data_IF_706672819937
#
_entry.id   IF_706672819937
#
_cell.length_a   1.000
_cell.length_b   1.000
_cell.length_c   1.000
_cell.angle_alpha   90.00
_cell.angle_beta   90.00
_cell.angle_gamma   90.00
#
_symmetry.space_group_name_H-M   'P 1'
#
loop_
_entity.id
_entity.type
_entity.pdbx_description
1 polymer ?
#
# COMPACT_ATOMS: atom_id res chain seq x y z
N UNK A 1 23.93 8.67 -0.22
CA UNK A 1 23.58 7.87 -0.92
C UNK A 1 22.40 7.14 -0.95
N UNK A 2 21.12 7.33 -1.83
CA UNK A 2 19.75 6.85 -1.09
C UNK A 2 19.21 5.49 -1.59
N UNK A 3 18.38 4.77 -0.43
CA UNK A 3 17.84 3.40 -0.97
C UNK A 3 16.93 3.76 -1.75
N UNK A 4 17.53 3.62 -3.15
CA UNK A 4 16.56 2.91 -4.52
C UNK A 4 17.69 1.56 -4.52
N UNK A 5 17.74 0.89 -3.95
CA UNK A 5 18.61 -0.54 -4.28
C UNK A 5 18.07 -1.61 -4.26
N UNK A 6 16.54 -1.63 -3.46
CA UNK A 6 15.80 -2.64 -2.86
C UNK A 6 14.96 -2.95 -4.26
N UNK A 7 14.36 -1.65 -4.97
CA UNK A 7 13.18 -2.30 -5.99
C UNK A 7 14.20 -2.21 -7.20
N UNK A 8 15.77 -2.03 -7.21
CA UNK A 8 16.19 -1.67 -8.61
C UNK A 8 17.06 -3.53 -8.57
N UNK A 9 17.00 -4.16 -7.45
CA UNK A 9 16.98 -5.58 -7.61
C UNK A 9 16.06 -6.46 -7.72
N UNK A 10 15.02 -5.66 -8.01
CA UNK A 10 13.52 -6.50 -8.25
C UNK A 10 13.24 -6.96 -9.74
N UNK A 11 13.97 -5.99 -10.56
CA UNK A 11 13.96 -5.82 -12.19
C UNK A 11 15.03 -6.85 -12.97
N UNK A 12 15.71 -7.20 -11.80
CA UNK A 12 16.85 -8.19 -12.82
C UNK A 12 17.12 -9.47 -12.90
N UNK A 13 16.18 -10.24 -12.27
CA UNK A 13 15.77 -11.74 -12.04
C UNK A 13 14.68 -12.33 -12.02
N UNK A 14 13.31 -12.42 -13.03
CA UNK A 14 12.42 -13.28 -13.03
C UNK A 14 12.71 -13.40 -14.24
N UNK A 15 13.74 -14.65 -14.96
CA UNK A 15 13.59 -15.17 -16.33
C UNK A 15 13.80 -16.62 -15.92
N UNK A 16 13.00 -17.00 -14.92
CA UNK A 16 13.19 -18.55 -14.68
C UNK A 16 12.11 -19.11 -14.18
N UNK A 17 11.40 -20.07 -14.69
CA UNK A 17 9.90 -21.08 -13.91
C UNK A 17 8.92 -20.66 -13.28
N UNK A 18 7.90 -20.61 -14.39
CA UNK A 18 6.60 -20.93 -14.58
C UNK A 18 6.62 -22.05 -13.97
N UNK A 19 6.30 -22.67 -12.88
CA UNK A 19 5.39 -23.74 -12.11
C UNK A 19 3.98 -24.01 -11.67
N UNK A 20 3.20 -23.59 -12.63
CA UNK A 20 1.39 -23.82 -12.09
C UNK A 20 1.24 -24.56 -10.94
N UNK A 21 0.28 -24.80 -10.09
CA UNK A 21 -0.56 -25.22 -9.34
C UNK A 21 -1.91 -26.15 -9.78
N UNK A 22 -1.73 -26.99 -10.64
CA UNK A 22 -2.66 -27.55 -11.17
C UNK A 22 -4.17 -28.03 -10.04
N UNK A 23 -5.24 -27.42 -10.73
CA UNK A 23 -6.28 -28.31 -10.40
C UNK A 23 -7.22 -28.83 -11.20
N UNK A 24 -7.50 -30.17 -11.92
CA UNK A 24 -7.85 -30.54 -13.14
C UNK A 24 -9.52 -30.52 -12.77
N UNK A 25 -10.39 -29.99 -13.88
CA UNK A 25 -11.63 -29.76 -13.58
C UNK A 25 -12.05 -29.44 -15.54
N UNK A 26 -12.82 -30.54 -15.66
CA UNK A 26 -13.20 -30.46 -17.49
C UNK A 26 -13.97 -29.62 -17.60
N UNK A 27 -13.68 -29.14 -19.30
CA UNK A 27 -14.63 -28.87 -20.10
C UNK A 27 -14.85 -26.95 -20.30
N UNK A 28 -13.77 -26.69 -20.92
CA UNK A 28 -14.16 -25.13 -21.88
C UNK A 28 -14.78 -25.47 -23.41
N UNK A 29 -15.81 -25.19 -23.75
CA UNK A 29 -16.21 -24.98 -24.88
C UNK A 29 -15.74 -24.01 -25.17
N UNK A 30 -14.67 -23.58 -26.37
CA UNK A 30 -14.17 -22.28 -26.98
C UNK A 30 -15.40 -21.77 -28.09
N UNK A 31 -15.79 -20.59 -27.68
CA UNK A 31 -16.70 -19.62 -28.58
C UNK A 31 -15.58 -18.87 -29.05
N UNK A 32 -15.38 -19.15 -30.16
CA UNK A 32 -14.52 -18.18 -31.25
C UNK A 32 -15.62 -17.10 -31.40
N UNK A 33 -15.53 -16.36 -30.14
CA UNK A 33 -15.85 -14.74 -30.40
C UNK A 33 -14.93 -14.25 -31.23
N UNK A 34 -15.79 -12.82 -32.63
CA UNK A 34 -14.92 -12.09 -33.52
C UNK A 34 -13.99 -11.84 -33.14
N UNK A 35 -12.84 -11.46 -33.75
CA UNK A 35 -11.72 -10.63 -33.90
C UNK A 35 -12.06 -9.28 -32.47
N UNK A 36 -11.51 -9.71 -31.40
CA UNK A 36 -11.26 -9.07 -30.47
C UNK A 36 -10.32 -8.32 -30.52
N UNK A 37 -10.44 -6.79 -30.94
CA UNK A 37 -9.05 -5.81 -30.68
C UNK A 37 -8.91 -5.94 -29.30
N UNK A 38 -7.02 -6.12 -28.70
CA UNK A 38 -6.84 -6.04 -27.93
C UNK A 38 -6.24 -4.77 -27.45
N UNK A 39 -6.91 -4.23 -26.48
CA UNK A 39 -6.38 -2.91 -26.09
C UNK A 39 -4.74 -2.69 -25.61
N UNK A 40 -4.57 -1.94 -26.57
CA UNK A 40 -3.00 -1.27 -25.87
C UNK A 40 -2.78 -0.14 -24.61
N UNK A 41 -4.24 0.47 -23.85
CA UNK A 41 -4.42 1.08 -22.75
C UNK A 41 -5.31 0.27 -21.95
N UNK A 42 -4.85 1.13 -20.78
CA UNK A 42 -5.71 0.58 -19.24
C UNK A 42 -6.17 1.65 -18.26
N UNK A 43 -6.75 1.49 -17.66
CA UNK A 43 -6.93 2.67 -16.60
C UNK A 43 -6.88 1.84 -15.00
N UNK A 44 -6.44 3.00 -14.79
CA UNK A 44 -6.30 3.27 -12.98
C UNK A 44 -7.18 4.31 -12.59
N UNK A 45 -8.16 3.69 -11.32
CA UNK A 45 -9.32 4.44 -10.97
C UNK A 45 -8.30 5.00 -9.73
N UNK A 46 -8.48 6.16 -8.98
CA UNK A 46 -8.45 6.14 -7.57
C UNK A 46 -10.21 5.83 -7.12
N UNK A 47 -10.80 5.76 -5.49
CA UNK A 47 -11.95 5.22 -5.55
C UNK A 47 -12.51 6.78 -4.83
N UNK A 48 -12.16 7.21 -3.88
CA UNK A 48 -12.67 8.24 -2.64
C UNK A 48 -12.41 9.43 -3.22
N UNK A 49 -13.74 9.97 -4.03
CA UNK A 49 -13.95 11.28 -4.95
C UNK A 49 -13.82 10.93 -6.57
N UNK A 50 -13.23 10.09 -6.57
CA UNK A 50 -13.51 9.66 -8.29
C UNK A 50 -14.94 8.34 -8.74
N UNK A 51 -14.65 7.44 -8.06
CA UNK A 51 -16.40 6.55 -8.12
C UNK A 51 -16.56 6.43 -6.73
N UNK A 52 -17.02 6.42 -5.30
CA UNK A 52 -17.27 6.64 -4.36
C UNK A 52 -16.95 8.03 -3.49
N UNK A 53 -18.20 8.47 -3.15
CA UNK A 53 -18.19 9.66 -1.97
C UNK A 53 -18.72 9.34 -0.54
N UNK A 54 -17.74 8.71 0.01
CA UNK A 54 -18.72 8.85 1.66
C UNK A 54 -19.48 7.34 1.57
N UNK A 55 -18.86 6.38 0.73
CA UNK A 55 -19.75 4.80 0.51
C UNK A 55 -20.69 5.63 -0.70
N UNK A 56 -21.39 6.46 -1.19
CA UNK A 56 -22.24 6.59 -2.11
C UNK A 56 -21.20 6.46 -3.57
N UNK A 57 -21.84 5.74 -4.61
CA UNK A 57 -21.50 5.93 -6.00
C UNK A 57 -21.69 7.32 -7.04
N UNK A 58 -20.60 7.83 -7.16
CA UNK A 58 -20.66 9.20 -8.04
C UNK A 58 -21.19 9.09 -9.25
N UNK A 59 -22.00 9.59 -9.69
CA UNK A 59 -23.17 9.51 -11.16
C UNK A 59 -21.98 9.26 -12.21
N UNK A 60 -22.16 8.29 -13.13
CA UNK A 60 -21.51 8.04 -14.47
C UNK A 60 -20.67 6.56 -13.77
N UNK A 61 -20.15 6.35 -12.64
CA UNK A 61 -19.19 5.54 -12.17
C UNK A 61 -19.59 4.12 -12.27
N UNK A 62 -20.55 3.78 -12.09
CA UNK A 62 -21.27 2.33 -12.32
C UNK A 62 -20.55 1.81 -13.69
N UNK A 63 -22.05 2.73 -14.52
CA UNK A 63 -21.77 2.56 -16.12
C UNK A 63 -20.30 2.52 -16.57
N UNK A 64 -19.21 3.18 -16.46
CA UNK A 64 -17.78 3.74 -16.84
C UNK A 64 -17.52 2.42 -16.73
N UNK A 65 -17.44 1.85 -15.10
CA UNK A 65 -16.77 0.60 -15.30
C UNK A 65 -17.26 -0.37 -15.91
N UNK A 66 -18.50 -0.55 -16.02
CA UNK A 66 -19.51 -1.77 -17.08
C UNK A 66 -18.41 -1.69 -18.51
N UNK A 67 -18.66 -0.45 -19.11
CA UNK A 67 -18.47 -0.43 -20.38
C UNK A 67 -16.98 -1.01 -20.39
N UNK A 68 -16.04 -0.50 -19.73
CA UNK A 68 -14.29 -0.96 -19.88
C UNK A 68 -14.94 -2.54 -19.78
N UNK A 69 -15.73 -3.32 -18.78
CA UNK A 69 -16.14 -4.68 -18.81
C UNK A 69 -16.13 -4.99 -20.07
N UNK A 70 -17.71 -4.64 -20.68
CA UNK A 70 -18.12 -4.92 -21.74
C UNK A 70 -17.02 -5.28 -23.12
N UNK A 71 -16.12 -3.87 -23.18
CA UNK A 71 -14.93 -4.01 -23.99
C UNK A 71 -13.85 -4.53 -23.76
N UNK A 72 -13.34 -5.68 -22.65
CA UNK A 72 -12.33 -6.12 -22.58
C UNK A 72 -11.45 -5.10 -22.02
N UNK A 73 -11.34 -3.94 -21.75
CA UNK A 73 -10.88 -2.74 -21.36
C UNK A 73 -10.26 -3.09 -19.83
N UNK A 74 -8.77 -3.03 -20.32
CA UNK A 74 -8.17 -3.27 -18.74
C UNK A 74 -8.16 -2.46 -17.82
N UNK A 75 -8.99 -1.98 -16.65
CA UNK A 75 -8.88 -1.51 -15.61
C UNK A 75 -8.05 -1.85 -14.49
N UNK A 76 -7.92 -1.08 -13.33
CA UNK A 76 -7.43 -1.45 -11.65
C UNK A 76 -8.31 0.03 -10.86
N UNK A 77 -8.31 -0.31 -9.32
CA UNK A 77 -8.93 0.72 -8.72
C UNK A 77 -7.47 0.54 -7.76
N UNK A 78 -7.08 1.88 -7.58
CA UNK A 78 -5.25 2.24 -7.11
C UNK A 78 -6.15 3.07 -6.24
N UNK A 79 -5.83 2.66 -4.50
CA UNK A 79 -6.44 3.95 -3.50
C UNK A 79 -5.15 3.70 -2.88
N UNK A 80 -4.78 4.64 -1.92
CA UNK A 80 -4.22 4.93 -0.47
C UNK A 80 -4.97 4.38 0.64
N UNK A 81 -6.44 4.15 0.51
CA UNK A 81 -6.92 3.42 1.55
C UNK A 81 -6.48 2.14 2.20
N UNK A 82 -7.09 1.51 2.91
CA UNK A 82 -6.47 0.26 3.51
C UNK A 82 -7.69 -0.42 4.75
N UNK A 83 -6.60 -1.36 5.20
CA UNK A 83 -7.53 -2.38 6.33
C UNK A 83 -8.11 -2.89 6.12
N UNK A 84 -8.33 -4.13 5.21
CA UNK A 84 -9.54 -4.85 4.91
C UNK A 84 -8.50 -5.15 4.05
N UNK A 85 -8.99 -6.84 3.91
CA UNK A 85 -8.33 -7.59 2.66
C UNK A 85 -8.67 -7.44 1.09
N UNK A 86 -8.39 -7.45 0.34
CA UNK A 86 -9.02 -7.01 -1.32
C UNK A 86 -10.05 -7.64 -1.65
N UNK A 87 -10.13 -8.78 -1.05
CA UNK A 87 -11.60 -9.73 -0.93
C UNK A 87 -12.58 -9.13 -0.49
N UNK A 88 -12.73 -8.35 0.55
CA UNK A 88 -13.32 -8.09 1.06
C UNK A 88 -13.76 -6.85 0.22
N UNK A 89 -12.78 -5.76 0.63
CA UNK A 89 -12.99 -4.59 -0.19
C UNK A 89 -13.94 -4.25 -1.64
N UNK A 90 -13.32 -5.06 -2.39
CA UNK A 90 -13.97 -5.08 -3.91
C UNK A 90 -15.15 -6.01 -3.60
N UNK A 91 -15.71 -6.75 -3.14
CA UNK A 91 -17.14 -7.17 -2.65
C UNK A 91 -17.88 -6.11 -2.32
N UNK A 92 -17.34 -4.75 -1.32
CA UNK A 92 -17.99 -3.93 -0.74
C UNK A 92 -18.38 -2.74 -1.89
N UNK A 93 -16.89 -2.43 -3.17
CA UNK A 93 -17.30 -1.78 -4.11
C UNK A 93 -18.21 -2.31 -5.06
N UNK A 94 -18.40 -3.34 -5.55
CA UNK A 94 -19.36 -4.24 -6.42
C UNK A 94 -20.37 -4.05 -5.87
N UNK A 95 -20.60 -4.78 -4.89
CA UNK A 95 -22.22 -4.29 -4.10
C UNK A 95 -22.67 -2.95 -4.43
N UNK A 96 -22.05 -1.97 -4.08
CA UNK A 96 -22.47 -0.15 -3.92
C UNK A 96 -22.53 0.17 -5.48
N UNK A 97 -21.24 -0.01 -6.41
CA UNK A 97 -21.19 0.41 -8.02
C UNK A 97 -22.32 -0.24 -8.65
N UNK A 98 -22.86 -1.80 -8.40
CA UNK A 98 -23.22 -2.69 -8.93
C UNK A 98 -22.92 -3.41 -10.24
N UNK A 99 -21.47 -3.14 -10.15
CA UNK A 99 -20.70 -4.10 -11.31
C UNK A 99 -19.65 -5.29 -10.60
N UNK A 100 -19.48 -6.14 -11.18
CA UNK A 100 -19.14 -7.06 -10.33
C UNK A 100 -17.53 -7.18 -10.48
N UNK A 101 -16.78 -7.18 -10.06
CA UNK A 101 -15.82 -6.98 -9.61
C UNK A 101 -15.04 -8.06 -9.07
N UNK A 102 -13.35 -8.47 -8.94
CA UNK A 102 -12.85 -9.11 -8.80
C UNK A 102 -11.58 -8.83 -8.00
N UNK A 103 -10.98 -9.18 -7.17
CA UNK A 103 -10.03 -8.95 -6.42
C UNK A 103 -8.87 -8.77 -6.81
N UNK A 104 -8.39 -8.93 -7.79
CA UNK A 104 -7.53 -8.59 -8.97
C UNK A 104 -7.33 -7.28 -9.75
N UNK A 105 -8.48 -6.27 -9.59
CA UNK A 105 -9.19 -5.22 -9.78
C UNK A 105 -8.53 -4.05 -8.99
N UNK A 106 -8.53 -4.84 -7.69
CA UNK A 106 -7.89 -3.57 -6.45
C UNK A 106 -6.74 -4.11 -6.53
N UNK A 107 -5.64 -2.24 -5.69
CA UNK A 107 -4.70 -2.57 -5.11
C UNK A 107 -4.82 -1.00 -4.21
N UNK A 108 -4.71 -1.72 -2.91
CA UNK A 108 -4.93 -1.08 -1.44
C UNK A 108 -3.60 -0.45 -1.66
N UNK A 109 -3.32 0.28 -0.28
CA UNK A 109 -1.88 0.91 0.35
C UNK A 109 -1.04 -0.37 0.66
N UNK A 110 -1.79 -1.06 1.13
CA UNK A 110 -0.68 -2.02 1.92
C UNK A 110 -0.07 -3.37 0.63
N UNK A 111 -1.27 -3.19 -0.52
CA UNK A 111 -1.39 -4.94 -0.86
C UNK A 111 0.37 -4.65 -1.39
N UNK A 112 1.29 -4.17 -2.09
CA UNK A 112 2.30 -4.57 -2.12
C UNK A 112 3.36 -4.90 -0.96
N UNK A 113 3.32 -4.84 0.54
CA UNK A 113 3.62 -5.57 0.88
C UNK A 113 3.37 -7.19 0.98
N UNK A 114 2.40 -7.57 0.23
CA UNK A 114 2.73 -9.15 -0.21
C UNK A 114 3.58 -9.56 -1.35
N UNK A 115 4.54 -8.76 -1.76
CA UNK A 115 5.21 -8.93 -2.63
C UNK A 115 7.13 -9.26 -1.65
N UNK A 116 6.80 -8.79 -0.37
CA UNK A 116 8.07 -8.59 0.33
C UNK A 116 8.00 -9.83 1.32
N UNK A 117 6.86 -11.05 1.39
CA UNK A 117 6.13 -11.78 1.72
C UNK A 117 7.37 -13.08 1.53
N UNK A 118 7.94 -13.03 0.40
CA UNK A 118 8.75 -14.24 -0.61
C UNK A 118 10.09 -13.16 -0.76
N UNK A 119 10.39 -12.18 -0.61
CA UNK A 119 11.45 -11.11 -1.31
C UNK A 119 12.10 -11.90 -2.22
N UNK A 120 13.33 -11.05 -3.27
CA UNK A 120 13.72 -11.80 -4.11
C UNK A 120 14.93 -12.64 -4.01
N UNK A 121 14.90 -13.15 -2.46
CA UNK A 121 15.94 -13.92 -2.23
C UNK A 121 15.67 -14.73 -0.30
N UNK A 122 16.07 -15.87 -0.53
CA UNK A 122 15.57 -16.59 1.14
C UNK A 122 15.98 -15.51 2.43
N UNK A 123 16.94 -14.55 2.42
CA UNK A 123 17.18 -13.86 3.18
C UNK A 123 16.56 -12.62 3.36
N UNK A 124 16.39 -11.80 2.10
CA UNK A 124 15.13 -10.94 2.30
C UNK A 124 13.57 -11.47 2.47
N UNK A 125 13.41 -12.31 2.54
CA UNK A 125 11.89 -13.10 2.39
C UNK A 125 11.78 -12.80 4.16
N UNK A 126 9.88 -12.60 4.26
CA UNK A 126 9.52 -11.98 5.44
C UNK A 126 8.93 -13.32 5.97
N UNK A 127 8.67 -14.18 5.09
CA UNK A 127 7.61 -15.00 5.29
C UNK A 127 7.72 -15.76 6.95
N UNK A 128 8.84 -16.44 6.88
CA UNK A 128 9.04 -16.80 8.50
C UNK A 128 9.76 -15.72 9.03
N UNK A 129 9.56 -14.79 8.86
CA UNK A 129 10.38 -13.67 9.99
C UNK A 129 8.95 -13.03 10.82
N UNK A 130 9.49 -12.44 12.02
CA UNK A 130 8.63 -11.55 12.95
C UNK A 130 8.33 -10.44 12.77
N UNK A 131 7.11 -10.10 12.41
CA UNK A 131 6.77 -8.68 11.29
C UNK A 131 5.58 -7.71 12.27
N UNK A 132 5.88 -6.42 12.91
CA UNK A 132 4.98 -6.03 13.70
C UNK A 132 4.23 -5.12 12.81
N UNK A 133 3.07 -5.37 12.77
CA UNK A 133 1.77 -4.93 11.97
C UNK A 133 1.12 -4.00 12.42
N UNK A 134 1.37 -2.85 12.24
CA UNK A 134 0.60 -1.38 12.96
C UNK A 134 -0.64 -1.06 12.33
N UNK A 135 -1.58 -0.15 12.75
CA UNK A 135 -2.51 0.36 12.81
C UNK A 135 -4.09 -0.32 11.95
N UNK A 136 -5.07 -0.17 11.68
CA UNK A 136 -6.07 -0.66 11.56
C UNK A 136 -7.62 -0.52 12.64
N UNK A 137 -8.68 -1.29 11.94
CA UNK A 137 -9.41 -1.29 12.94
C UNK A 137 -9.03 -2.67 13.89
N UNK A 138 -9.58 -3.39 14.96
CA UNK A 138 -9.11 -4.64 15.65
C UNK A 138 -7.79 -5.57 15.27
N UNK A 139 -7.97 -6.60 15.11
CA UNK A 139 -6.91 -7.54 14.68
C UNK A 139 -7.27 -7.86 12.91
N UNK A 140 -7.83 -6.90 12.28
CA UNK A 140 -8.30 -6.56 10.83
C UNK A 140 -6.57 -6.52 9.71
N UNK A 141 -5.82 -5.56 10.12
CA UNK A 141 -4.58 -5.50 9.26
C UNK A 141 -3.57 -6.77 9.61
N UNK A 142 -3.92 -7.70 10.68
CA UNK A 142 -2.63 -8.97 10.71
C UNK A 142 -3.53 -10.00 10.40
N UNK A 143 -4.50 -10.06 9.88
CA UNK A 143 -5.46 -10.75 9.46
C UNK A 143 -4.98 -10.79 7.57
N UNK A 144 -5.20 -9.57 7.46
CA UNK A 144 -4.54 -9.31 5.76
C UNK A 144 -3.16 -9.63 5.64
N UNK A 145 -2.19 -9.59 6.63
CA UNK A 145 -0.62 -9.61 6.52
C UNK A 145 -0.55 -10.87 6.61
N UNK A 146 -1.40 -11.85 7.08
CA UNK A 146 -1.79 -13.53 7.49
C UNK A 146 -2.04 -14.21 6.09
N UNK A 147 -3.00 -13.03 5.45
CA UNK A 147 -3.60 -13.99 4.29
C UNK A 147 -2.78 -13.48 3.15
N UNK A 148 -1.63 -12.61 2.72
CA UNK A 148 -0.78 -12.13 2.44
C UNK A 148 0.72 -13.42 2.41
N UNK A 149 0.69 -14.10 3.25
CA UNK A 149 1.50 -15.71 3.80
C UNK A 149 2.53 -15.02 4.90
N UNK A 150 2.67 -13.78 5.70
CA UNK A 150 3.41 -13.25 6.82
C UNK A 150 2.76 -14.87 7.86
N UNK A 151 3.85 -14.94 8.40
CA UNK A 151 3.28 -16.66 8.95
C UNK A 151 3.59 -15.55 10.88
N UNK A 152 4.46 -15.21 11.24
CA UNK A 152 4.72 -14.47 12.25
C UNK A 152 4.08 -13.40 12.34
N UNK A 153 3.13 -12.71 13.03
CA UNK A 153 2.61 -11.17 12.65
C UNK A 153 2.28 -11.11 14.23
N UNK A 154 2.70 -10.04 14.54
CA UNK A 154 2.83 -9.20 16.22
C UNK A 154 1.75 -7.63 15.90
N UNK A 155 1.17 -7.66 16.79
CA UNK A 155 0.61 -6.04 16.64
C UNK A 155 0.92 -5.62 18.26
N UNK A 156 1.04 -3.66 17.80
CA UNK A 156 1.39 -3.37 19.60
C UNK A 156 0.55 -3.49 20.31
N UNK A 157 -0.64 -4.05 20.09
CA UNK A 157 -1.59 -4.52 21.20
C UNK A 157 -1.38 -6.14 21.81
N UNK A 158 -0.76 -6.72 21.37
CA UNK A 158 -0.09 -7.66 21.67
C UNK A 158 1.42 -7.67 22.54
N UNK A 159 2.15 -6.59 22.63
CA UNK A 159 2.89 -6.40 23.30
C UNK A 159 2.64 -5.57 24.56
N UNK A 160 2.00 -4.65 23.90
CA UNK A 160 1.22 -4.20 25.41
C UNK A 160 0.36 -4.74 26.18
N UNK A 161 -0.13 -6.01 25.83
CA UNK A 161 -0.65 -7.62 26.89
C UNK A 161 -0.09 -8.07 27.60
N UNK A 162 1.34 -8.42 26.85
CA UNK A 162 1.93 -8.93 27.42
C UNK A 162 2.75 -8.12 28.73
N UNK A 163 3.28 -7.30 28.18
CA UNK A 163 3.65 -6.27 29.59
C UNK A 163 3.07 -4.83 29.67
N UNK A 164 1.62 -4.23 29.93
CA UNK A 164 1.55 -3.40 30.14
C UNK A 164 2.50 -1.60 30.67
N UNK A 165 3.65 -2.41 31.13
CA UNK A 165 4.24 -0.97 31.90
C UNK A 165 4.78 -0.51 30.69
N UNK A 166 5.10 -1.02 29.53
CA UNK A 166 5.69 -0.05 28.61
C UNK A 166 4.68 1.13 28.18
N UNK A 167 3.87 1.26 28.26
CA UNK A 167 2.62 1.92 28.52
C UNK A 167 1.60 2.41 29.20
N UNK A 168 2.04 2.96 30.57
CA UNK A 168 1.17 3.46 31.91
C UNK A 168 0.12 3.78 31.92
N UNK A 169 0.00 4.15 30.15
CA UNK A 169 -1.60 5.07 30.53
C UNK A 169 -2.50 3.79 29.95
N UNK A 170 -3.74 3.92 30.56
CA UNK A 170 -4.68 2.39 30.30
C UNK A 170 -5.99 2.54 29.29
N UNK A 171 -5.77 4.03 28.88
CA UNK A 171 -6.99 4.50 27.50
C UNK A 171 -7.61 2.94 26.59
N UNK A 172 -6.73 2.18 26.09
CA UNK A 172 -7.27 1.90 24.99
C UNK A 172 -7.05 0.17 25.51
N UNK A 173 -6.78 -0.32 27.11
CA UNK A 173 -6.56 -1.81 27.55
C UNK A 173 -7.65 -2.61 27.26
N UNK A 174 -8.70 -2.18 27.67
CA UNK A 174 -9.95 -2.66 27.06
C UNK A 174 -10.46 -2.74 25.49
N UNK A 175 -9.85 -2.60 24.71
CA UNK A 175 -9.86 -2.43 23.35
C UNK A 175 -8.50 -3.79 22.71
N UNK A 176 -7.53 -3.72 23.39
CA UNK A 176 -6.65 -4.36 23.23
C UNK A 176 -6.71 -5.74 23.84
N UNK A 177 -7.91 -6.19 24.66
CA UNK A 177 -7.71 -7.58 25.42
C UNK A 177 -8.87 -8.41 24.30
N UNK A 178 -9.34 -7.57 23.64
CA UNK A 178 -10.57 -8.64 22.82
C UNK A 178 -9.86 -8.95 21.04
N UNK A 179 -8.49 -8.24 21.42
CA UNK A 179 -7.62 -8.62 19.91
C UNK A 179 -6.85 -9.16 19.65
N UNK A 180 -5.89 -9.29 20.93
CA UNK A 180 -4.39 -9.46 21.08
C UNK A 180 -4.15 -10.49 21.56
N UNK A 181 -3.30 -11.24 21.18
CA UNK A 181 -2.78 -12.74 21.11
C UNK A 181 -1.44 -12.90 22.00
N UNK A 182 -1.08 -14.05 22.51
CA UNK A 182 0.00 -14.33 23.14
C UNK A 182 1.17 -14.20 22.02
N UNK A 183 2.35 -13.39 22.51
CA UNK A 183 3.65 -13.72 22.08
C UNK A 183 4.15 -14.53 21.13
N UNK A 184 4.97 -15.15 20.22
CA UNK A 184 5.12 -16.19 19.63
C UNK A 184 6.17 -17.04 20.62
N UNK A 185 6.89 -16.06 21.40
CA UNK A 185 8.56 -16.83 22.32
C UNK A 185 7.88 -15.24 23.21
N UNK A 186 7.44 -15.92 24.61
CA UNK A 186 7.28 -15.18 26.10
C UNK A 186 7.98 -15.80 26.70
N UNK A 187 9.32 -15.52 26.24
CA UNK A 187 10.70 -15.62 26.86
C UNK A 187 10.33 -14.42 27.97
N UNK A 188 11.56 -14.63 29.40
CA UNK A 188 11.41 -13.78 30.64
C UNK A 188 11.72 -12.23 30.53
N UNK A 189 11.05 -11.49 30.54
CA UNK A 189 11.07 -10.04 30.85
C UNK A 189 11.86 -9.67 31.54
N UNK A 190 12.78 -10.35 32.06
CA UNK A 190 14.12 -10.20 32.85
C UNK A 190 15.13 -10.62 31.83
N UNK A 191 15.05 -11.15 30.70
CA UNK A 191 16.21 -11.87 29.94
C UNK A 191 16.28 -11.12 28.51
N UNK A 192 16.87 -9.76 28.44
CA UNK A 192 16.90 -8.92 27.07
C UNK A 192 17.70 -9.96 26.00
N UNK A 193 18.37 -10.80 26.48
CA UNK A 193 19.46 -11.73 25.09
C UNK A 193 18.57 -12.81 24.61
N UNK A 194 17.24 -12.79 25.00
CA UNK A 194 15.86 -13.52 25.19
C UNK A 194 14.03 -12.65 24.40
N UNK A 195 14.93 -11.67 24.80
CA UNK A 195 13.36 -10.80 24.01
C UNK A 195 12.88 -11.27 22.60
N UNK A 196 11.35 -10.74 22.59
CA UNK A 196 10.81 -10.55 21.09
C UNK A 196 11.62 -9.79 20.36
N UNK A 197 11.99 -10.99 18.92
CA UNK A 197 12.61 -10.03 18.10
C UNK A 197 11.82 -9.61 16.98
N UNK A 198 11.55 -8.49 16.63
CA UNK A 198 10.73 -8.22 15.78
C UNK A 198 11.59 -7.86 14.00
N UNK A 199 11.84 -8.44 12.90
CA UNK A 199 12.05 -8.12 11.78
C UNK A 199 12.48 -7.05 10.77
N UNK A 200 10.75 -7.00 11.02
CA UNK A 200 10.03 -5.76 9.93
C UNK A 200 8.99 -4.71 10.70
N UNK A 201 8.78 -3.77 10.35
CA UNK A 201 7.33 -3.00 10.83
C UNK A 201 6.92 -2.76 9.49
N UNK A 202 5.90 -2.75 9.86
CA UNK A 202 4.83 -2.29 8.48
C UNK A 202 3.51 -1.34 9.79
N UNK A 203 3.43 -0.36 8.84
CA UNK A 203 2.28 0.51 9.09
C UNK A 203 1.61 0.39 8.06
N UNK A 204 0.70 -1.06 7.86
CA UNK A 204 -0.97 -1.25 6.99
C UNK A 204 -1.62 -0.41 7.12
N UNK A 205 -1.86 0.20 7.87
CA UNK A 205 -3.03 1.66 7.84
C UNK A 205 -3.02 2.72 8.88
N UNK A 206 -3.98 3.33 8.92
CA UNK A 206 -3.88 4.95 10.11
C UNK A 206 -4.25 3.82 11.51
N UNK A 207 -3.12 4.29 12.59
CA UNK A 207 -2.99 3.63 13.78
C UNK A 207 -4.46 4.26 14.76
N UNK A 208 -4.78 3.68 15.55
CA UNK A 208 -5.73 4.18 16.57
C UNK A 208 -5.38 4.63 18.08
N UNK A 209 -3.77 4.47 18.48
CA UNK A 209 -3.52 4.34 19.65
C UNK A 209 -2.19 4.91 19.26
N UNK A 210 -2.17 6.33 18.71
CA UNK A 210 -1.14 7.01 18.08
C UNK A 210 0.32 7.06 19.54
N UNK A 211 -0.06 7.40 20.43
CA UNK A 211 1.16 7.23 21.63
C UNK A 211 1.94 5.50 21.70
N UNK A 212 0.50 4.70 21.77
CA UNK A 212 1.01 3.41 22.38
C UNK A 212 2.05 3.09 21.07
N UNK A 213 1.22 3.08 19.91
CA UNK A 213 2.16 2.67 18.72
C UNK A 213 3.25 3.18 18.20
N UNK A 214 3.76 4.77 18.66
CA UNK A 214 4.51 5.70 18.53
C UNK A 214 5.69 4.91 19.16
N UNK A 215 5.10 4.92 20.45
CA UNK A 215 6.17 4.38 22.07
C UNK A 215 7.02 3.11 21.25
N UNK A 216 5.72 2.06 21.17
CA UNK A 216 6.55 0.66 20.45
C UNK A 216 7.59 0.52 19.17
N UNK A 217 6.94 1.58 18.32
CA UNK A 217 7.84 1.86 17.12
C UNK A 217 9.48 2.11 17.63
N UNK A 218 8.86 3.47 18.62
CA UNK A 218 10.44 4.58 18.97
C UNK A 218 11.22 3.45 19.75
N UNK A 219 10.73 2.75 20.69
CA UNK A 219 11.17 1.29 21.59
C UNK A 219 12.42 0.26 20.67
N UNK A 220 11.66 -0.11 19.32
CA UNK A 220 12.56 -1.32 18.62
C UNK A 220 13.23 -0.41 17.52
N UNK A 221 13.24 0.78 17.48
CA UNK A 221 14.30 1.51 16.31
C UNK A 221 15.50 2.06 17.21
N UNK A 222 15.37 1.88 18.58
CA UNK A 222 16.30 1.99 19.74
C UNK A 222 17.12 0.97 20.37
N UNK A 223 16.24 -0.35 19.63
CA UNK A 223 16.74 -1.24 20.15
C UNK A 223 18.22 -2.41 20.21
N UNK A 224 18.63 -3.28 20.08
CA UNK A 224 19.59 -3.96 19.30
C UNK A 224 19.10 -5.28 18.73
N UNK A 225 19.44 -5.33 17.86
CA UNK A 225 18.98 -6.38 16.12
C UNK A 225 17.14 -6.48 16.28
N UNK A 226 16.24 -5.32 16.60
CA UNK A 226 14.86 -5.59 16.82
C UNK A 226 14.48 -6.33 17.75
N UNK A 227 15.15 -6.18 19.38
CA UNK A 227 14.56 -6.89 19.99
C UNK A 227 14.18 -6.28 21.26
N UNK A 228 12.89 -6.24 21.59
CA UNK A 228 12.28 -5.58 22.97
C UNK A 228 13.20 -5.78 23.98
N UNK A 229 12.90 -4.12 24.39
CA UNK A 229 13.74 -4.54 25.94
C UNK A 229 15.09 -3.96 26.12
N UNK A 230 15.76 -4.14 25.10
CA UNK A 230 17.36 -3.52 24.31
C UNK A 230 17.48 -2.59 24.35
N UNK A 231 18.26 -1.79 24.33
CA UNK A 231 18.76 -0.33 23.92
C UNK A 231 20.31 -0.92 23.12
N UNK A 232 20.37 -0.40 21.60
CA UNK A 232 21.42 -0.57 21.16
C UNK A 232 22.80 0.22 21.49
N UNK A 233 23.88 -0.03 21.63
CA UNK A 233 25.19 0.64 22.28
C UNK A 233 25.37 1.54 21.49
N UNK A 234 25.09 0.96 19.93
CA UNK A 234 25.54 2.19 18.75
C UNK A 234 24.90 3.64 19.04
N UNK A 235 23.64 3.61 19.63
CA UNK A 235 22.93 5.12 19.76
C UNK A 235 23.67 5.97 19.87
N UNK A 236 23.49 7.04 19.59
CA UNK A 236 24.36 8.11 19.59
C UNK A 236 26.07 8.27 19.52
N UNK A 237 26.18 7.45 18.75
CA UNK A 237 27.86 7.13 18.74
C UNK A 237 28.39 8.23 17.32
N UNK A 238 28.40 8.98 17.25
CA UNK A 238 29.35 10.29 16.35
C UNK A 238 30.01 9.96 14.86
N UNK A 239 30.97 8.44 15.61
CA UNK A 239 31.26 8.07 14.40
C UNK A 239 31.09 6.97 13.43
N UNK A 240 29.42 6.52 14.01
CA UNK A 240 29.32 5.89 13.04
C UNK A 240 27.82 6.67 11.71
N UNK A 241 27.54 6.33 10.57
CA UNK A 241 26.52 6.10 9.90
C UNK A 241 25.22 6.61 11.15
N UNK A 242 24.29 8.26 10.79
CA UNK A 242 23.27 8.45 11.31
C UNK A 242 23.46 8.80 12.48
N UNK A 243 24.78 8.17 13.67
CA UNK A 243 25.34 8.75 14.94
C UNK A 243 24.79 6.73 15.39
N UNK A 244 24.95 6.37 14.75
CA UNK A 244 24.59 5.12 15.16
C UNK A 244 22.84 4.76 15.69
N UNK A 245 22.50 5.47 15.19
CA UNK A 245 20.90 4.86 14.77
C UNK A 245 20.68 4.44 13.86
N UNK A 246 20.06 3.14 13.85
CA UNK A 246 19.64 2.10 13.12
C UNK A 246 20.55 1.51 12.65
N UNK A 247 21.93 1.26 12.90
CA UNK A 247 22.82 0.75 12.65
C UNK A 247 23.11 -0.75 13.51
N UNK A 248 22.46 -1.04 13.98
CA UNK A 248 22.13 -2.48 15.02
C UNK A 248 21.66 -3.53 14.39
N UNK A 249 21.04 -3.05 13.37
CA UNK A 249 19.86 -4.83 12.53
C UNK A 249 18.88 -4.85 13.31
N UNK A 250 18.56 -3.18 13.64
CA UNK A 250 16.90 -2.90 13.86
C UNK A 250 16.44 -3.19 12.63
N UNK A 251 14.80 -3.07 12.79
CA UNK A 251 14.06 -3.59 11.55
C UNK A 251 13.89 -2.44 10.69
N UNK A 252 13.56 -2.61 9.56
CA UNK A 252 13.10 -1.32 8.75
C UNK A 252 11.35 -1.47 8.54
N UNK A 253 11.15 0.11 8.45
CA UNK A 253 9.81 0.65 9.01
C UNK A 253 9.37 0.96 7.57
N UNK A 254 8.22 0.50 7.59
CA UNK A 254 7.45 1.12 6.03
C UNK A 254 5.86 1.39 6.77
N UNK A 255 6.15 2.23 6.01
CA UNK A 255 4.50 2.97 5.71
C UNK A 255 3.83 2.91 4.48
N UNK A 256 2.57 2.07 4.09
CA UNK A 256 1.51 2.07 3.32
C UNK A 256 1.07 3.45 2.76
N UNK A 257 0.61 4.29 2.86
CA UNK A 257 -0.21 5.45 2.56
C UNK A 257 0.76 7.23 2.89
N UNK A 258 1.12 7.94 2.27
CA UNK A 258 1.78 8.61 2.77
C UNK A 258 0.69 10.07 2.78
N UNK A 259 -0.66 10.08 2.60
CA UNK A 259 -0.92 10.80 2.25
C UNK A 259 -1.38 11.58 3.79
N UNK A 260 -1.39 12.75 3.60
CA UNK A 260 -1.26 13.89 5.33
C UNK A 260 -2.54 13.75 5.46
N UNK A 261 -3.67 14.33 4.83
CA UNK A 261 -4.99 14.82 4.71
C UNK A 261 -5.95 13.38 3.67
N UNK A 262 -7.15 13.26 4.02
CA UNK A 262 -7.87 12.55 3.35
C UNK A 262 -9.17 12.82 3.49
N UNK A 263 -10.17 12.85 2.79
CA UNK A 263 -11.69 13.19 3.05
C UNK A 263 -12.36 12.03 3.34
N UNK A 264 -12.72 12.51 4.65
CA UNK A 264 -13.67 11.55 5.91
C UNK A 264 -15.40 12.21 5.77
N UNK A 265 -16.00 11.77 6.16
CA UNK A 265 -17.50 12.61 6.39
C UNK A 265 -18.04 13.58 6.85
N UNK A 266 -16.95 14.00 8.07
CA UNK A 266 -16.57 15.49 8.31
C UNK A 266 -16.34 16.29 7.43
N UNK A 267 -17.03 17.59 7.29
CA UNK A 267 -17.01 18.59 6.17
C UNK A 267 -15.15 19.32 6.15
N UNK A 268 -14.36 19.18 7.34
CA UNK A 268 -12.73 19.33 7.18
C UNK A 268 -12.04 18.08 6.62
N UNK A 269 -11.04 17.54 6.08
CA UNK A 269 -10.03 17.02 6.01
C UNK A 269 -9.57 16.65 7.48
N UNK A 270 -9.59 15.36 7.36
CA UNK A 270 -8.82 14.75 8.89
C UNK A 270 -7.72 14.33 8.33
N UNK A 271 -6.79 13.79 9.34
CA UNK A 271 -5.31 13.60 9.07
C UNK A 271 -5.59 11.69 8.70
N UNK A 272 -4.85 11.36 7.67
CA UNK A 272 -4.24 10.34 7.29
C UNK A 272 -3.03 9.67 8.07
N UNK A 273 -2.53 8.59 7.66
CA UNK A 273 -1.76 7.74 7.77
C UNK A 273 0.22 8.79 7.78
N UNK A 274 -0.12 9.69 7.09
CA UNK A 274 0.92 10.05 7.08
C UNK A 274 1.03 11.61 8.02
N UNK A 275 -0.64 11.53 8.53
CA UNK A 275 -0.02 12.55 9.94
C UNK A 275 0.16 11.93 11.12
N UNK A 276 0.65 11.01 11.12
CA UNK A 276 1.01 9.76 12.14
C UNK A 276 2.58 9.72 11.88
N UNK A 277 2.90 9.26 10.49
CA UNK A 277 4.34 9.53 9.95
C UNK A 277 4.97 10.98 10.53
N UNK A 278 4.66 11.92 10.11
CA UNK A 278 5.30 13.20 10.76
C UNK A 278 5.23 12.80 11.94
N UNK A 279 3.81 13.00 12.99
CA UNK A 279 4.05 12.92 14.47
C UNK A 279 5.49 11.67 15.28
N UNK A 280 5.02 10.80 14.46
CA UNK A 280 6.68 9.35 14.92
C UNK A 280 7.99 10.06 14.28
N UNK A 281 8.21 11.03 13.45
CA UNK A 281 9.09 11.80 12.71
C UNK A 281 9.59 12.74 13.94
N UNK A 282 8.37 13.48 14.25
CA UNK A 282 9.09 14.50 15.36
C UNK A 282 9.12 13.94 16.34
N UNK A 283 8.54 12.50 17.29
CA UNK A 283 9.26 11.82 18.29
C UNK A 283 10.73 11.65 18.05
N UNK A 284 11.36 10.90 16.81
CA UNK A 284 12.01 10.42 16.84
C UNK A 284 13.64 11.66 16.67
N UNK A 285 13.32 12.78 15.98
CA UNK A 285 14.16 13.78 15.99
C UNK A 285 13.77 14.85 17.23
N UNK A 286 12.94 14.24 18.03
CA UNK A 286 13.02 14.75 19.58
C UNK A 286 14.20 14.09 20.43
N UNK A 287 13.63 12.10 20.60
CA UNK A 287 14.60 11.24 20.89
C UNK A 287 15.88 11.71 20.61
N UNK A 288 16.43 11.49 19.41
CA UNK A 288 17.93 11.51 18.93
C UNK A 288 18.56 12.69 18.38
N UNK A 289 17.73 13.72 18.33
CA UNK A 289 18.54 15.35 18.20
C UNK A 289 18.01 15.65 16.68
N UNK A 290 17.46 14.26 15.75
CA UNK A 290 16.97 14.49 14.66
C UNK A 290 17.81 15.25 13.40
N UNK A 291 17.57 15.88 12.78
CA UNK A 291 18.15 16.69 11.49
C UNK A 291 18.85 17.46 11.84
N UNK A 292 19.13 18.24 13.06
CA UNK A 292 20.36 19.03 13.85
C UNK A 292 20.94 18.61 13.74
N UNK A 293 21.48 17.13 14.27
CA UNK A 293 22.62 16.47 14.30
C UNK A 293 22.73 15.81 13.25
N UNK A 294 22.01 15.54 11.90
CA UNK A 294 22.45 14.76 10.76
C UNK A 294 21.66 13.33 11.05
N UNK A 295 20.54 13.93 12.17
CA UNK A 295 19.80 11.89 12.41
C UNK A 295 18.65 12.46 11.30
N UNK A 296 18.89 11.17 10.72
CA UNK A 296 17.25 11.02 10.41
C UNK A 296 16.30 9.78 10.32
N UNK A 297 15.30 9.67 10.53
CA UNK A 297 14.14 8.21 10.52
C UNK A 297 14.21 7.32 9.22
N UNK A 298 15.10 6.67 9.15
CA UNK A 298 15.36 5.42 8.06
C UNK A 298 13.96 4.77 8.33
N UNK A 299 13.16 5.04 7.08
CA UNK A 299 11.90 4.37 6.37
C UNK A 299 11.89 4.24 4.99
N UNK A 300 10.84 3.35 4.57
CA UNK A 300 10.09 3.26 3.26
C UNK A 300 8.81 4.21 3.31
N UNK A 301 8.37 4.63 2.61
CA UNK A 301 7.08 5.12 2.17
C UNK A 301 6.43 4.71 1.34
N UNK A 302 5.24 3.98 0.79
CA UNK A 302 4.70 3.84 -0.18
C UNK A 302 3.45 4.28 -0.37
N UNK A 303 2.58 3.96 -1.65
CA UNK A 303 1.09 4.60 -1.56
C UNK A 303 1.66 5.39 -3.00
N UNK A 304 0.37 5.99 -3.48
CA UNK A 304 0.46 6.99 -4.44
C UNK A 304 1.17 8.39 -3.72
N UNK A 305 2.27 9.29 -4.13
CA UNK A 305 2.68 9.37 -5.41
C UNK A 305 3.77 8.44 -5.68
N UNK A 306 4.37 7.55 -4.85
CA UNK A 306 5.32 6.86 -4.93
C UNK A 306 5.54 5.56 -6.63
N UNK A 307 6.60 5.66 -6.44
CA UNK A 307 7.13 5.20 -7.90
C UNK A 307 6.79 3.43 -7.79
N UNK A 308 6.84 2.97 -6.66
CA UNK A 308 6.70 1.32 -6.54
C UNK A 308 5.00 0.90 -6.37
N UNK A 309 4.70 1.84 -5.75
CA UNK A 309 2.59 1.54 -6.31
C UNK A 309 2.36 1.65 -7.64
N UNK A 310 3.04 2.56 -8.09
CA UNK A 310 2.87 2.32 -9.36
C UNK A 310 3.29 1.39 -10.24
N UNK A 311 5.04 0.77 -10.20
CA UNK A 311 5.03 0.09 -10.15
C UNK A 311 4.13 -1.36 -10.32
N UNK A 312 4.03 -1.93 -9.19
CA UNK A 312 3.11 -2.58 -8.61
C UNK A 312 1.51 -2.48 -9.29
N UNK A 313 0.85 -1.92 -9.76
CA UNK A 313 -0.12 -1.51 -9.93
C UNK A 313 0.21 -1.79 -12.00
N UNK A 314 1.51 -1.75 -12.53
CA UNK A 314 1.43 -1.71 -13.99
C UNK A 314 1.48 -3.41 -14.00
N UNK A 315 2.62 -3.91 -12.85
CA UNK A 315 2.12 -5.39 -12.99
C UNK A 315 1.29 -6.21 -13.00
N UNK A 316 0.10 -5.88 -11.82
CA UNK A 316 -0.78 -6.01 -12.04
C UNK A 316 -1.84 -6.27 -12.84
N UNK A 317 -1.51 -4.85 -13.55
CA UNK A 317 -2.40 -4.33 -14.70
C UNK A 317 -2.56 -5.28 -15.91
N UNK A 318 -0.93 -5.55 -16.13
CA UNK A 318 -0.23 -6.55 -17.07
C UNK A 318 -1.06 -8.38 -17.09
N UNK A 319 -0.81 -8.47 -15.08
CA UNK A 319 -1.53 -9.47 -15.04
C UNK A 319 -2.48 -9.97 -15.18
N UNK A 320 -3.18 -8.67 -15.41
CA UNK A 320 -4.60 -9.02 -16.02
C UNK A 320 -5.21 -9.33 -16.92
N UNK A 321 -4.75 -8.29 -18.03
CA UNK A 321 -4.32 -8.03 -19.22
C UNK A 321 -3.84 -9.93 -19.91
N UNK A 322 -3.38 -10.43 -19.38
CA UNK A 322 -2.68 -11.75 -19.51
C UNK A 322 -3.71 -13.00 -19.81
N UNK A 323 -4.29 -12.37 -18.26
CA UNK A 323 -5.78 -13.22 -17.95
C UNK A 323 -6.59 -13.44 -18.83
N UNK A 324 -6.90 -12.30 -19.47
CA UNK A 324 -7.99 -11.94 -20.39
C UNK A 324 -7.54 -12.39 -21.98
N UNK A 325 -6.41 -11.99 -22.31
CA UNK A 325 -6.07 -12.19 -23.82
C UNK A 325 -4.68 -13.18 -23.83
N UNK A 326 -4.41 -14.17 -23.20
CA UNK A 326 -3.51 -15.16 -23.52
C UNK A 326 -2.07 -14.68 -23.98
N UNK A 327 -1.75 -15.19 -25.14
CA UNK A 327 -0.93 -14.78 -25.91
C UNK A 327 -1.24 -13.60 -27.01
N UNK A 328 -2.11 -13.31 -27.02
CA UNK A 328 -2.65 -12.18 -27.74
C UNK A 328 -2.55 -10.76 -27.17
N UNK A 329 -1.52 -10.78 -25.66
CA UNK A 329 -1.36 -9.69 -24.72
C UNK A 329 0.38 -9.35 -24.67
N UNK A 330 0.76 -10.16 -25.67
CA UNK A 330 2.40 -9.69 -25.93
C UNK A 330 2.99 -8.09 -25.77
N UNK A 331 1.97 -7.86 -26.39
CA UNK A 331 2.46 -6.51 -26.91
C UNK A 331 1.97 -5.40 -25.30
N UNK A 332 3.17 -4.53 -25.10
CA UNK A 332 2.91 -4.23 -24.00
C UNK A 332 1.81 -2.75 -23.37
N UNK A 333 1.33 -2.31 -22.22
CA UNK A 333 0.26 -0.99 -22.77
C UNK A 333 1.21 -0.18 -22.80
N UNK A 334 0.94 0.91 -23.88
CA UNK A 334 1.04 1.63 -24.43
C UNK A 334 0.84 3.26 -23.24
N UNK A 335 -0.65 3.03 -23.03
CA UNK A 335 -1.01 4.05 -22.23
C UNK A 335 -1.57 3.52 -20.85
N UNK A 336 -1.70 4.32 -19.89
CA UNK A 336 -2.61 3.91 -18.75
C UNK A 336 -3.26 5.39 -18.44
N UNK A 337 -4.27 5.18 -18.56
CA UNK A 337 -5.06 6.51 -18.00
C UNK A 337 -5.31 6.28 -16.16
N UNK A 338 -4.61 7.20 -15.59
CA UNK A 338 -4.75 7.55 -14.07
C UNK A 338 -5.68 8.70 -13.82
N UNK A 339 -7.14 8.15 -13.71
CA UNK A 339 -8.56 9.19 -12.75
C UNK A 339 -7.95 9.68 -11.64
N UNK A 340 -8.07 10.18 -11.37
CA UNK A 340 -7.84 10.91 -9.50
C UNK A 340 -8.83 12.01 -9.29
N UNK A 341 -8.30 12.65 -8.15
CA UNK A 341 -9.14 14.23 -7.82
C UNK A 341 -8.06 14.26 -6.84
N UNK A 342 -6.77 14.06 -6.41
CA UNK A 342 -5.66 14.59 -5.35
C UNK A 342 -4.26 14.97 -6.47
N UNK A 343 -4.33 16.09 -6.60
CA UNK A 343 -3.15 16.87 -7.32
C UNK A 343 -1.56 15.98 -6.70
N UNK A 344 -1.86 16.26 -5.08
CA UNK A 344 -0.24 15.87 -4.84
C UNK A 344 -0.05 13.86 -4.79
N UNK A 345 -1.06 13.09 -5.14
CA UNK A 345 -1.51 11.86 -5.00
C UNK A 345 -1.40 11.42 -6.37
N UNK A 346 -2.33 11.30 -7.10
CA UNK A 346 -3.01 10.93 -8.15
C UNK A 346 -1.87 11.18 -9.21
N UNK A 347 -1.95 12.74 -9.45
CA UNK A 347 -1.89 13.72 -10.84
C UNK A 347 -0.04 13.48 -10.76
N UNK A 348 0.39 14.10 -9.42
CA UNK A 348 1.39 13.64 -9.27
C UNK A 348 2.03 12.35 -9.23
N UNK A 349 1.52 11.48 -8.74
CA UNK A 349 2.13 10.11 -9.05
C UNK A 349 2.17 9.36 -10.53
N UNK A 350 1.06 10.14 -11.40
CA UNK A 350 1.04 9.57 -13.11
C UNK A 350 1.81 10.32 -13.87
N UNK A 351 2.29 11.48 -13.14
CA UNK A 351 3.26 12.12 -14.28
C UNK A 351 4.64 11.70 -13.74
N UNK A 352 4.87 11.13 -12.67
CA UNK A 352 6.62 11.15 -12.10
C UNK A 352 6.28 9.94 -11.89
N UNK A 353 5.42 9.34 -12.14
CA UNK A 353 5.91 7.38 -12.95
C UNK A 353 6.88 7.48 -14.20
N UNK A 354 7.79 6.35 -13.81
CA UNK A 354 8.69 5.81 -14.84
C UNK A 354 8.76 4.06 -14.91
N UNK A 355 7.47 3.93 -16.57
CA UNK A 355 7.07 2.86 -16.46
C UNK A 355 8.44 1.72 -16.77
N UNK A 356 8.96 0.49 -16.36
CA UNK A 356 9.67 -0.25 -16.97
C UNK A 356 9.69 -1.20 -17.95
N UNK A 357 8.41 -0.83 -18.53
CA UNK A 357 7.77 -1.38 -19.80
C UNK A 357 7.37 -0.26 -20.45
N UNK A 358 8.29 0.85 -20.53
CA UNK A 358 7.69 1.83 -21.42
C UNK A 358 5.86 2.66 -21.59
N UNK A 359 5.38 2.41 -20.89
CA UNK A 359 3.63 2.86 -20.72
C UNK A 359 3.86 4.39 -20.32
N UNK A 360 3.01 5.23 -21.38
CA UNK A 360 2.87 6.44 -20.77
C UNK A 360 1.61 6.59 -19.90
N UNK A 361 1.85 6.70 -18.40
CA UNK A 361 0.94 7.36 -17.71
C UNK A 361 0.50 8.53 -18.00
N UNK A 362 -0.99 9.02 -18.21
CA UNK A 362 -1.78 9.97 -18.49
C UNK A 362 -2.82 10.74 -17.19
N UNK A 363 -2.53 11.48 -16.35
CA UNK A 363 -3.06 11.74 -15.74
C UNK A 363 -4.64 12.99 -15.79
N UNK A 364 -5.52 12.55 -15.37
CA UNK A 364 -6.93 13.25 -15.31
C UNK A 364 -7.73 13.06 -14.15
N UNK A 365 -7.68 14.90 -13.74
CA UNK A 365 -8.00 15.34 -12.88
C UNK A 365 -9.60 15.41 -12.79
N UNK A 366 -10.39 14.71 -11.62
CA UNK A 366 -11.95 14.77 -11.57
C UNK A 366 -12.05 16.13 -10.78
N UNK A 367 -13.68 16.70 -10.63
CA UNK A 367 -14.11 17.50 -9.72
C UNK A 367 -14.98 16.85 -8.70
N UNK A 368 -14.58 16.09 -8.76
CA UNK A 368 -15.26 15.04 -8.05
C UNK A 368 -15.30 14.95 -6.41
N UNK A 369 -13.85 15.02 -6.25
CA UNK A 369 -13.12 14.80 -4.05
C UNK A 369 -12.31 15.87 -4.08
N UNK A 370 -10.99 15.83 -3.56
CA UNK A 370 -9.79 16.89 -3.31
C UNK A 370 -10.38 17.75 -4.11
N UNK A 371 -9.88 17.82 -4.99
CA UNK A 371 -10.10 19.23 -6.03
C UNK A 371 -11.22 19.39 -6.42
N UNK A 372 -11.25 20.57 -5.59
CA UNK A 372 -12.46 21.70 -6.00
C UNK A 372 -13.01 23.13 -7.00
N UNK A 373 -11.58 22.90 -7.59
CA UNK A 373 -11.33 24.01 -8.60
C UNK A 373 -9.96 25.02 -8.09
N UNK A 374 -9.81 25.49 -9.21
CA UNK A 374 -8.63 26.64 -9.51
C UNK A 374 -7.34 26.10 -10.02
N UNK A 375 -6.27 26.31 -10.02
CA UNK A 375 -4.82 26.13 -10.35
C UNK A 375 -4.60 24.75 -9.88
N UNK A 376 -4.17 23.83 -10.05
CA UNK A 376 -4.06 22.15 -9.41
C UNK A 376 -2.39 22.42 -8.76
N UNK A 377 -1.87 21.68 -7.78
CA UNK A 377 -0.35 21.88 -7.37
C UNK A 377 0.45 21.03 -8.58
N UNK A 378 -0.26 19.89 -9.20
CA UNK A 378 0.49 19.49 -10.66
C UNK A 378 -0.63 19.70 -11.41
N UNK A 379 0.24 20.24 -12.67
CA UNK A 379 -0.69 19.63 -13.95
C UNK A 379 -0.98 18.93 -14.53
N UNK A 380 -2.36 18.45 -14.85
CA UNK A 380 -2.98 16.93 -15.25
C UNK A 380 -2.51 16.58 -16.48
N UNK A 381 -3.27 15.71 -17.49
CA UNK A 381 -2.95 15.68 -18.65
C UNK A 381 -3.93 16.22 -19.23
N UNK A 382 -5.05 16.22 -18.43
CA UNK A 382 -6.61 17.08 -18.65
C UNK A 382 -7.40 17.01 -17.30
N UNK A 383 -8.82 17.98 -16.96
CA UNK A 383 -9.72 17.83 -15.78
C UNK A 383 -10.87 17.66 -16.63
N UNK A 384 -11.67 16.49 -16.17
CA UNK A 384 -12.99 16.12 -16.25
C UNK A 384 -13.79 16.47 -15.00
N UNK A 385 -14.71 16.76 -15.38
CA UNK A 385 -15.96 17.21 -14.09
C UNK A 385 -16.16 15.95 -13.82
N UNK A 386 -15.93 14.71 -13.80
CA UNK A 386 -16.40 13.01 -13.22
C UNK A 386 -15.67 12.32 -13.59
N UNK A 387 -15.46 10.99 -12.93
CA UNK A 387 -15.26 9.71 -13.73
C UNK A 387 -16.15 9.37 -15.17
N UNK A 388 -17.13 9.68 -15.33
CA UNK A 388 -17.63 9.09 -16.42
C UNK A 388 -16.84 10.33 -18.19
N UNK A 389 -16.90 11.48 -17.71
CA UNK A 389 -15.95 12.61 -18.86
C UNK A 389 -15.02 12.37 -18.80
N UNK A 390 -13.86 11.73 -17.94
CA UNK A 390 -13.10 11.31 -17.98
C UNK A 390 -12.44 9.87 -18.99
N UNK A 391 -13.79 9.27 -18.48
CA UNK A 391 -13.20 7.58 -19.14
C UNK A 391 -14.06 7.60 -20.92
N UNK A 392 -15.15 8.63 -21.22
CA UNK A 392 -15.16 9.08 -23.01
C UNK A 392 -14.17 10.24 -23.03
N UNK A 393 -13.02 10.78 -22.71
CA UNK A 393 -12.19 11.49 -22.82
C UNK A 393 -11.05 10.51 -23.30
N UNK A 394 -10.40 9.72 -22.23
CA UNK A 394 -9.58 8.40 -22.22
C UNK A 394 -10.00 7.63 -23.66
N UNK A 395 -11.11 7.39 -23.74
CA UNK A 395 -11.63 6.36 -24.87
C UNK A 395 -11.32 7.22 -26.32
N UNK A 396 -11.65 8.68 -26.49
CA UNK A 396 -11.27 9.22 -27.88
C UNK A 396 -10.07 9.59 -27.92
N UNK A 397 -8.99 9.33 -27.04
CA UNK A 397 -7.70 10.07 -26.87
C UNK A 397 -7.01 8.38 -27.26
N UNK A 398 -7.50 7.47 -26.99
CA UNK A 398 -6.88 5.89 -27.41
C UNK A 398 -7.58 5.36 -28.48
N UNK A 399 -8.08 6.89 -29.36
CA UNK A 399 -8.72 6.35 -30.57
C UNK A 399 -9.73 4.77 -30.62
N UNK A 400 -10.00 4.50 -29.23
CA UNK A 400 -11.02 3.68 -29.15
C UNK A 400 -12.50 3.56 -29.46
N UNK A 401 -12.98 3.09 -30.96
CA UNK A 401 -14.34 3.39 -31.19
C UNK A 401 -15.09 2.41 -30.67
N UNK A 402 -15.92 2.45 -29.60
CA UNK A 402 -16.74 2.19 -29.24
C UNK A 402 -18.06 1.10 -30.01
#
# INVERSE_FOLDING_TARGET
MRSQSLWRSLALLQSASTRSFVNTGSGRRAFQTANSRVPDFAFAFDIDGVLLRSSKPIPGAAESLALLKEQNIPFLLLTNGGGKHETERVAEISEKLKVPLEPEVIVQSHSPFAELVRGPDEQSALENKCVLVVGGEGDRCRQVAQMYGFKNVVTPGDIYMANPSIWPFRSFKSYYEKISKPLPNPKDPNDPSRGLKIDAIFVFNDPRDWALDAQIITDILLSSEGVIGTISEKNGRADLPNWGFQQDGQPHLYFSNPDLWWAAAYHLPRLGQGGFREALEGIWAAVTGGPAKGVELKKTIIGKPYQGTYEFAEHQLLRNRARVFGSDAQQPLRNVYMIGDNPESDIRGANSYRSEHGSKWHSILVRTGVYNGGEPAWTPTTIADNVHKAVEWALKNSQWRS
#
